data_IF_697483094998
#
_entry.id   IF_697483094998
#
_cell.length_a   1.000
_cell.length_b   1.000
_cell.length_c   1.000
_cell.angle_alpha   90.00
_cell.angle_beta   90.00
_cell.angle_gamma   90.00
#
_symmetry.space_group_name_H-M   'P 1'
#
loop_
_entity.id
_entity.type
_entity.pdbx_description
1 polymer ?
#
# COMPACT_ATOMS: atom_id res chain seq x y z
N UNK A 1 28.42 22.39 17.29
CA UNK A 1 28.28 21.30 17.97
C UNK A 1 28.63 20.12 16.77
N UNK A 2 29.18 19.11 17.45
CA UNK A 2 29.90 18.06 17.09
C UNK A 2 28.34 17.15 16.80
N UNK A 3 28.01 16.62 15.83
CA UNK A 3 27.12 15.51 15.81
C UNK A 3 27.45 14.10 16.55
N UNK A 4 27.27 13.39 16.96
CA UNK A 4 27.80 12.04 17.72
C UNK A 4 27.92 10.91 16.33
N UNK A 5 28.50 10.55 16.10
CA UNK A 5 28.67 9.64 15.22
C UNK A 5 27.34 8.24 14.84
N UNK A 6 26.47 8.50 14.53
CA UNK A 6 25.70 7.06 13.96
C UNK A 6 26.38 5.99 14.44
N UNK A 7 25.80 4.89 15.02
CA UNK A 7 25.96 3.40 15.61
C UNK A 7 25.50 2.66 14.36
N UNK A 8 26.22 1.96 13.68
CA UNK A 8 26.21 1.48 12.75
C UNK A 8 25.60 0.01 13.21
N UNK A 9 24.41 -0.47 13.11
CA UNK A 9 24.30 -2.08 13.55
C UNK A 9 24.04 -2.69 12.23
N UNK A 10 24.00 -4.02 11.93
CA UNK A 10 24.27 -4.67 11.17
C UNK A 10 22.44 -5.26 11.15
N UNK A 11 22.87 -6.15 12.28
CA UNK A 11 21.17 -6.49 12.30
C UNK A 11 20.41 -6.27 13.96
N UNK A 12 19.49 -5.93 14.01
CA UNK A 12 19.04 -4.86 15.17
C UNK A 12 17.19 -6.46 15.03
N UNK A 13 16.91 -6.73 16.39
CA UNK A 13 15.25 -7.74 16.72
C UNK A 13 15.10 -6.56 17.74
N UNK A 14 13.55 -5.87 17.39
CA UNK A 14 13.00 -5.97 19.00
C UNK A 14 11.75 -6.48 19.48
N UNK A 15 11.83 -7.05 20.60
CA UNK A 15 10.41 -7.95 20.49
C UNK A 15 9.72 -7.35 21.46
N UNK A 16 8.42 -6.48 21.51
CA UNK A 16 8.17 -5.97 22.62
C UNK A 16 6.46 -6.87 22.87
N UNK A 17 6.24 -7.36 24.26
CA UNK A 17 4.97 -8.10 24.11
C UNK A 17 4.45 -8.15 25.37
N UNK A 18 3.95 -6.59 25.16
CA UNK A 18 3.08 -6.04 25.67
C UNK A 18 2.74 -4.63 24.54
N UNK A 19 3.11 -3.37 25.48
CA UNK A 19 2.98 -2.45 24.65
C UNK A 19 3.83 -0.95 24.05
N UNK A 20 3.80 -0.76 23.12
CA UNK A 20 4.91 0.22 22.31
C UNK A 20 4.24 1.46 22.06
N UNK A 21 4.57 2.30 22.51
CA UNK A 21 4.48 3.81 22.06
C UNK A 21 5.77 4.73 21.84
N UNK A 22 5.39 5.12 20.90
CA UNK A 22 6.58 6.47 20.27
C UNK A 22 6.11 7.38 20.36
N UNK A 23 6.80 8.64 20.34
CA UNK A 23 6.60 9.96 20.32
C UNK A 23 7.44 11.12 19.57
N UNK A 24 7.16 11.05 18.60
CA UNK A 24 8.00 12.21 17.62
C UNK A 24 7.72 13.63 17.85
N UNK A 25 8.78 14.60 17.95
CA UNK A 25 8.21 16.23 18.38
C UNK A 25 8.39 16.71 17.27
N UNK A 26 8.91 15.87 16.01
CA UNK A 26 9.61 16.58 14.87
C UNK A 26 8.88 15.79 13.69
N UNK A 27 10.15 16.00 12.53
CA UNK A 27 9.89 15.07 11.45
C UNK A 27 10.17 13.40 12.01
N UNK A 28 9.86 12.38 11.08
CA UNK A 28 10.01 11.56 11.08
C UNK A 28 10.05 10.58 9.55
N UNK A 29 11.28 10.72 9.36
CA UNK A 29 11.84 10.38 8.38
C UNK A 29 12.54 8.38 8.08
N UNK A 30 11.78 7.80 7.71
CA UNK A 30 12.41 6.20 7.20
C UNK A 30 12.42 6.16 5.80
N UNK A 31 13.80 5.12 6.00
CA UNK A 31 13.95 4.97 4.63
C UNK A 31 14.54 3.17 4.42
N UNK A 32 13.56 2.90 3.87
CA UNK A 32 13.63 1.27 3.88
C UNK A 32 14.64 1.22 2.20
N UNK A 33 15.65 0.52 1.99
CA UNK A 33 15.95 0.15 0.93
C UNK A 33 15.94 -1.28 0.00
N UNK A 34 15.24 -1.85 0.80
CA UNK A 34 14.47 -3.59 0.27
C UNK A 34 13.20 -3.49 0.78
N UNK A 35 12.65 -4.15 1.10
CA UNK A 35 11.27 -4.60 1.45
C UNK A 35 10.67 -4.25 3.53
N UNK A 36 9.58 -3.89 2.33
CA UNK A 36 8.85 -3.27 3.77
C UNK A 36 7.57 -4.58 4.16
N UNK A 37 7.32 -5.07 5.13
CA UNK A 37 6.09 -6.01 5.59
C UNK A 37 5.67 -5.39 6.65
N UNK A 38 4.81 -5.50 6.77
CA UNK A 38 3.46 -5.18 8.10
C UNK A 38 2.59 -5.96 8.05
N UNK A 39 2.28 -6.94 8.88
CA UNK A 39 1.46 -7.92 9.63
C UNK A 39 0.72 -6.92 10.61
N UNK A 40 -0.60 -7.18 10.52
CA UNK A 40 -1.47 -6.69 11.66
C UNK A 40 -2.54 -7.82 11.89
N UNK A 41 -3.12 -8.35 12.79
CA UNK A 41 -3.37 -9.53 13.31
C UNK A 41 -5.08 -8.88 13.83
N UNK A 42 -5.10 -7.57 14.56
CA UNK A 42 -6.38 -6.76 14.24
C UNK A 42 -6.87 -5.72 13.54
N UNK A 43 -6.55 -4.59 13.62
CA UNK A 43 -6.75 -3.55 13.37
C UNK A 43 -5.65 -2.26 13.40
N UNK A 44 -5.65 -1.94 11.74
CA UNK A 44 -4.50 -0.58 11.77
C UNK A 44 -5.80 0.54 11.81
N UNK A 45 -5.22 1.49 12.19
CA UNK A 45 -5.85 3.24 12.09
C UNK A 45 -4.75 3.54 11.95
N UNK A 46 -4.91 4.68 10.81
CA UNK A 46 -4.04 5.80 9.95
C UNK A 46 -5.37 6.85 10.08
N UNK A 47 -4.46 7.91 11.06
CA UNK A 47 -5.03 9.26 10.99
C UNK A 47 -4.01 10.55 10.68
N UNK A 48 -4.41 11.19 9.11
CA UNK A 48 -3.23 12.08 8.92
C UNK A 48 -4.28 13.36 8.81
N UNK A 49 -3.30 14.42 9.25
CA UNK A 49 -4.01 15.58 9.82
C UNK A 49 -4.05 16.30 7.85
N UNK A 50 -3.48 16.34 7.55
CA UNK A 50 -3.47 17.31 6.03
C UNK A 50 -3.42 16.22 4.89
N UNK A 51 -2.51 16.51 4.28
CA UNK A 51 -2.38 15.46 3.16
C UNK A 51 -1.12 14.09 3.09
N UNK A 52 -2.16 13.12 2.49
CA UNK A 52 -1.01 11.65 2.41
C UNK A 52 -0.99 11.68 1.43
N UNK A 53 0.10 11.33 0.77
CA UNK A 53 0.73 10.48 -1.17
C UNK A 53 1.23 9.57 -0.61
N UNK A 54 0.79 8.72 -1.86
CA UNK A 54 1.31 7.11 -1.97
C UNK A 54 2.11 6.97 -3.76
N UNK A 55 3.14 7.42 -3.77
CA UNK A 55 3.81 6.86 -5.29
C UNK A 55 4.41 5.43 -5.23
N UNK A 56 3.86 5.03 -6.11
CA UNK A 56 3.98 3.29 -6.47
C UNK A 56 4.55 3.06 -7.89
N UNK A 57 5.69 2.19 -8.24
CA UNK A 57 6.32 2.38 -9.24
C UNK A 57 5.98 1.47 -10.70
N UNK A 58 5.15 0.77 -10.13
CA UNK A 58 4.90 -0.19 -10.72
C UNK A 58 3.41 -0.08 -10.41
N UNK A 59 2.58 -1.54 -10.26
CA UNK A 59 0.85 -1.38 -9.91
C UNK A 59 0.70 -1.64 -8.25
N UNK A 60 -0.01 -0.74 -7.72
CA UNK A 60 -0.81 -0.96 -6.49
C UNK A 60 -2.08 -1.80 -6.97
N UNK A 61 -2.39 -2.51 -5.69
CA UNK A 61 -3.42 -3.64 -5.70
C UNK A 61 -3.95 -3.43 -4.12
N UNK A 62 -5.48 -2.83 -4.33
CA UNK A 62 -5.66 -3.49 -2.71
C UNK A 62 -7.24 -4.23 -2.92
N UNK A 63 -7.35 -5.57 -1.82
CA UNK A 63 -7.97 -6.09 -2.13
C UNK A 63 -8.42 -6.68 -0.72
N UNK A 64 -9.67 -6.74 -0.96
CA UNK A 64 -11.12 -7.25 0.23
C UNK A 64 -12.07 -8.17 0.09
N UNK A 65 -11.78 -9.39 0.60
CA UNK A 65 -12.57 -10.53 0.35
C UNK A 65 -12.68 -11.02 -1.51
N UNK A 66 -13.33 -10.79 -2.07
CA UNK A 66 -14.04 -10.54 -3.79
C UNK A 66 -13.71 -9.08 -4.17
N UNK A 67 -13.25 -7.85 -3.46
CA UNK A 67 -13.14 -7.04 -3.81
C UNK A 67 -12.13 -6.45 -4.07
N UNK A 68 -11.82 -5.58 -5.36
CA UNK A 68 -10.16 -5.63 -5.81
C UNK A 68 -10.70 -4.15 -6.40
N UNK A 69 -9.18 -3.23 -5.87
CA UNK A 69 -9.22 -2.06 -6.59
C UNK A 69 -7.39 -2.29 -6.83
N UNK A 70 -7.52 -1.69 -8.50
CA UNK A 70 -6.11 -2.12 -9.12
C UNK A 70 -5.50 -0.70 -9.55
N UNK A 71 -4.57 0.22 -9.26
CA UNK A 71 -4.18 0.84 -10.37
C UNK A 71 -2.49 0.13 -11.07
N UNK A 72 -2.43 0.40 -12.36
CA UNK A 72 -1.36 -0.10 -13.12
C UNK A 72 -0.50 1.05 -13.35
N UNK A 73 0.75 0.58 -13.71
CA UNK A 73 1.92 1.36 -13.94
C UNK A 73 1.77 2.53 -15.51
N UNK A 74 0.68 1.37 -16.75
CA UNK A 74 0.30 2.02 -17.63
C UNK A 74 -1.05 3.13 -17.72
N UNK A 75 -1.61 3.38 -16.36
CA UNK A 75 -2.19 4.23 -15.98
C UNK A 75 -4.14 3.62 -15.69
N UNK A 76 -3.98 1.96 -15.82
CA UNK A 76 -5.41 1.70 -16.56
C UNK A 76 -5.77 1.42 -14.51
N UNK A 77 -7.08 1.78 -14.66
CA UNK A 77 -7.96 1.80 -13.17
C UNK A 77 -8.78 0.19 -13.38
N UNK A 78 -8.89 -0.78 -12.12
CA UNK A 78 -9.90 -1.90 -12.63
C UNK A 78 -10.51 -1.60 -11.20
N UNK A 79 -11.49 -1.74 -11.33
CA UNK A 79 -12.54 -1.91 -10.18
C UNK A 79 -13.65 -3.10 -10.54
N UNK A 80 -13.39 -4.57 -9.21
CA UNK A 80 -13.67 -5.58 -9.55
C UNK A 80 -14.52 -5.78 -8.31
N UNK A 81 -15.68 -6.43 -8.30
CA UNK A 81 -16.65 -7.10 -7.32
C UNK A 81 -17.52 -7.33 -7.70
N UNK A 82 -18.72 -7.93 -6.68
CA UNK A 82 -20.01 -8.62 -7.09
C UNK A 82 -21.08 -7.43 -7.30
N UNK A 83 -20.67 -5.89 -6.72
CA UNK A 83 -21.40 -5.20 -6.90
C UNK A 83 -20.92 -3.62 -6.80
N UNK A 84 -21.12 -2.61 -8.15
CA UNK A 84 -20.29 -1.55 -7.69
C UNK A 84 -21.44 -0.25 -8.01
N UNK A 85 -21.49 0.24 -6.77
CA UNK A 85 -22.57 1.09 -6.34
C UNK A 85 -21.83 2.34 -6.66
N UNK A 86 -22.20 3.16 -7.83
CA UNK A 86 -21.85 4.97 -8.31
C UNK A 86 -22.92 5.56 -7.66
N UNK A 87 -23.08 6.70 -7.36
CA UNK A 87 -23.95 7.56 -6.80
C UNK A 87 -23.45 8.50 -6.78
N UNK A 88 -24.22 9.88 -7.74
CA UNK A 88 -23.69 10.93 -7.70
C UNK A 88 -25.09 11.96 -7.09
N UNK A 89 -24.50 12.80 -6.25
CA UNK A 89 -25.58 13.53 -6.00
C UNK A 89 -26.04 14.52 -7.06
N UNK A 90 -24.93 15.33 -7.75
CA UNK A 90 -25.32 16.08 -9.20
C UNK A 90 -24.89 15.46 -10.24
N UNK A 91 -23.82 14.90 -10.29
CA UNK A 91 -23.54 13.89 -11.80
C UNK A 91 -22.73 12.66 -11.59
N UNK A 92 -22.84 11.95 -12.06
CA UNK A 92 -21.65 10.75 -12.73
C UNK A 92 -21.28 10.88 -14.35
N UNK A 93 -20.10 11.64 -14.94
CA UNK A 93 -19.84 11.78 -16.05
C UNK A 93 -18.70 10.91 -16.13
N UNK A 94 -18.60 10.65 -17.31
CA UNK A 94 -17.55 9.77 -18.20
C UNK A 94 -16.94 10.23 -19.56
N UNK A 95 -15.71 10.42 -20.06
CA UNK A 95 -15.50 11.45 -21.26
C UNK A 95 -14.02 10.44 -21.97
N UNK A 96 -14.62 9.62 -23.05
CA UNK A 96 -13.66 9.54 -23.93
C UNK A 96 -14.17 9.00 -25.07
N UNK A 97 -13.65 8.56 -26.35
CA UNK A 97 -13.26 8.21 -27.36
C UNK A 97 -14.70 6.93 -27.47
N UNK A 98 -14.96 5.94 -26.46
CA UNK A 98 -15.69 5.24 -26.40
C UNK A 98 -16.26 4.91 -25.01
N UNK A 99 -17.16 4.11 -25.08
CA UNK A 99 -17.90 3.91 -23.11
C UNK A 99 -18.71 2.80 -23.34
N UNK A 100 -17.98 1.48 -23.28
CA UNK A 100 -18.58 -0.11 -23.42
C UNK A 100 -19.64 -0.27 -22.14
N UNK A 101 -20.82 -0.60 -22.52
CA UNK A 101 -21.95 -1.10 -21.84
C UNK A 101 -22.27 -2.22 -21.71
N UNK A 102 -22.25 -3.44 -20.89
CA UNK A 102 -22.93 -4.39 -21.40
C UNK A 102 -22.23 -5.47 -22.64
N UNK A 103 -21.16 -5.21 -22.93
CA UNK A 103 -20.82 -5.57 -23.95
C UNK A 103 -19.23 -6.95 -23.93
N UNK A 104 -19.00 -6.95 -22.55
CA UNK A 104 -18.53 -7.61 -22.29
C UNK A 104 -16.79 -7.64 -22.70
N UNK A 105 -16.62 -6.47 -23.19
CA UNK A 105 -15.17 -6.06 -23.39
C UNK A 105 -14.20 -5.44 -22.23
N UNK A 106 -14.57 -5.47 -20.84
CA UNK A 106 -13.73 -5.53 -19.73
C UNK A 106 -12.24 -6.55 -19.77
N UNK A 107 -11.28 -5.90 -19.49
CA UNK A 107 -9.81 -6.46 -19.29
C UNK A 107 -10.28 -6.83 -18.30
N UNK A 108 -9.27 -8.40 -17.70
CA UNK A 108 -9.01 -8.35 -16.49
C UNK A 108 -7.99 -7.48 -15.70
N UNK A 109 -7.97 -7.54 -14.37
CA UNK A 109 -7.41 -6.49 -14.02
C UNK A 109 -5.70 -7.44 -13.90
N UNK A 110 -4.62 -6.74 -14.11
CA UNK A 110 -2.73 -7.63 -13.94
C UNK A 110 -3.22 -8.73 -12.63
N UNK A 111 -2.80 -9.54 -12.61
CA UNK A 111 -2.45 -10.23 -11.45
C UNK A 111 -1.74 -9.43 -10.27
N UNK A 112 -1.75 -9.73 -9.21
CA UNK A 112 -1.14 -9.21 -8.21
C UNK A 112 0.40 -9.12 -8.13
N UNK A 113 0.80 -8.04 -8.07
CA UNK A 113 2.57 -8.27 -7.95
C UNK A 113 2.58 -9.85 -7.27
N UNK A 114 3.90 -10.40 -7.35
CA UNK A 114 4.02 -11.64 -7.37
C UNK A 114 4.47 -11.48 -5.65
N UNK A 115 3.87 -12.29 -4.63
CA UNK A 115 5.19 -11.61 -2.87
C UNK A 115 6.09 -11.70 -3.80
N UNK A 116 7.42 -10.95 -4.21
CA UNK A 116 8.56 -11.17 -3.96
C UNK A 116 8.67 -12.29 -3.04
N UNK A 117 9.24 -13.30 -3.21
CA UNK A 117 9.42 -14.87 -2.54
C UNK A 117 10.40 -14.76 -1.68
N UNK A 118 10.76 -13.47 -1.51
CA UNK A 118 11.92 -12.89 -0.07
C UNK A 118 11.26 -13.48 1.17
N UNK A 119 11.06 -14.61 1.45
CA UNK A 119 11.10 -14.90 3.09
C UNK A 119 11.43 -13.68 3.46
N UNK A 120 11.05 -12.85 4.73
CA UNK A 120 11.59 -12.75 5.35
C UNK A 120 12.71 -12.67 6.06
N UNK A 121 13.85 -11.66 5.66
CA UNK A 121 14.79 -12.25 5.57
C UNK A 121 15.64 -13.22 7.50
N UNK A 122 15.80 -14.01 7.02
CA UNK A 122 16.20 -14.32 8.79
C UNK A 122 17.35 -13.85 9.77
N UNK A 123 16.44 -13.19 10.28
CA UNK A 123 17.66 -12.35 11.16
C UNK A 123 18.30 -12.68 12.45
N UNK A 124 18.21 -14.26 12.37
CA UNK A 124 18.92 -15.28 13.24
C UNK A 124 20.44 -15.86 12.46
N UNK A 125 20.47 -15.47 11.43
CA UNK A 125 21.57 -16.33 10.47
C UNK A 125 22.60 -15.84 10.42
N UNK A 126 22.97 -14.13 10.70
CA UNK A 126 24.30 -13.17 10.45
C UNK A 126 24.17 -12.64 12.12
#
# INVERSE_FOLDING_TARGET
MRTAPAEELNNRTTDVTANHRETIGGNHLITVKQNQIQTVVQNQQETVGQNQSITVGQNQAETVGMARLVLTQDGKIFLNGTAINLQGMQTLSGDALMINWNCGATEDPPKAPAESGSQPPDMRQY
#
